data_IF_272076538400
#
_entry.id   IF_272076538400
#
_cell.length_a   1.000
_cell.length_b   1.000
_cell.length_c   1.000
_cell.angle_alpha   90.00
_cell.angle_beta   90.00
_cell.angle_gamma   90.00
#
_symmetry.space_group_name_H-M   'P 1'
#
loop_
_entity.id
_entity.type
_entity.pdbx_description
1 polymer ?
#
# COMPACT_ATOMS: atom_id res chain seq x y z
N UNK A 1 -4.37 -31.61 -0.16
CA UNK A 1 -3.68 -29.92 -0.08
C UNK A 1 -3.71 -29.39 -1.80
N UNK A 2 -4.04 -28.53 -2.06
CA UNK A 2 -4.47 -28.26 -3.44
C UNK A 2 -3.23 -27.29 -3.05
N UNK A 3 -2.34 -27.71 -4.24
CA UNK A 3 -1.18 -26.96 -4.91
C UNK A 3 -1.30 -25.48 -5.07
N UNK A 4 -1.16 -24.44 -4.41
CA UNK A 4 -1.03 -22.90 -4.82
C UNK A 4 -0.38 -22.72 -6.29
N UNK A 5 -1.30 -22.31 -7.61
CA UNK A 5 -0.80 -22.08 -8.92
C UNK A 5 0.71 -21.07 -8.30
N UNK A 6 1.36 -21.76 -9.17
CA UNK A 6 2.30 -19.88 -9.33
C UNK A 6 2.25 -18.70 -9.44
N UNK A 7 1.11 -18.83 -10.57
CA UNK A 7 0.46 -17.33 -10.29
C UNK A 7 -0.26 -16.72 -8.63
N UNK A 8 -0.73 -17.22 -7.97
CA UNK A 8 -1.15 -17.22 -6.91
C UNK A 8 0.09 -17.03 -5.78
N UNK A 9 1.12 -17.38 -6.13
CA UNK A 9 2.41 -17.30 -5.35
C UNK A 9 3.06 -16.09 -5.82
N UNK A 10 3.36 -15.57 -6.83
CA UNK A 10 3.71 -14.81 -7.80
C UNK A 10 2.78 -13.07 -7.10
N UNK A 11 0.98 -13.50 -6.69
CA UNK A 11 0.65 -12.54 -6.58
C UNK A 11 0.87 -11.85 -5.10
N UNK A 12 1.03 -13.18 -4.35
CA UNK A 12 1.35 -12.86 -2.93
C UNK A 12 2.63 -12.25 -2.74
N UNK A 13 3.47 -12.75 -3.63
CA UNK A 13 5.05 -12.05 -3.68
C UNK A 13 4.82 -10.01 -4.10
N UNK A 14 3.73 -10.38 -5.07
CA UNK A 14 3.75 -8.45 -5.66
C UNK A 14 2.62 -7.94 -4.31
N UNK A 15 2.07 -8.33 -3.93
CA UNK A 15 1.23 -7.79 -2.72
C UNK A 15 2.09 -7.05 -2.04
N UNK A 16 3.11 -8.11 -1.67
CA UNK A 16 3.83 -7.92 -0.54
C UNK A 16 4.65 -6.82 -0.69
N UNK A 17 5.74 -6.51 -1.63
CA UNK A 17 6.25 -5.35 -2.22
C UNK A 17 5.86 -4.66 -2.34
N UNK A 18 4.46 -4.17 -2.85
CA UNK A 18 3.45 -3.19 -3.00
C UNK A 18 3.31 -2.42 -2.14
N UNK A 19 3.17 -3.74 -0.41
CA UNK A 19 2.85 -3.09 0.52
C UNK A 19 4.32 -2.11 1.35
N UNK A 20 5.26 -2.89 0.87
CA UNK A 20 6.59 -2.14 1.44
C UNK A 20 6.82 -0.98 0.71
N UNK A 21 6.86 -1.03 -0.21
CA UNK A 21 7.26 0.10 -1.46
C UNK A 21 6.08 0.96 -1.26
N UNK A 22 5.05 0.81 -0.60
CA UNK A 22 4.14 1.86 -0.12
C UNK A 22 4.65 2.39 1.31
N UNK A 23 4.74 2.10 2.19
CA UNK A 23 5.24 2.42 3.66
C UNK A 23 6.64 3.20 2.70
N UNK A 24 7.46 2.70 2.31
CA UNK A 24 8.59 3.32 2.03
C UNK A 24 7.84 5.08 1.50
N UNK A 25 7.65 5.22 0.18
CA UNK A 25 6.85 6.09 -0.14
C UNK A 25 5.98 6.99 0.98
N UNK A 26 5.33 6.27 1.51
CA UNK A 26 4.07 7.20 2.10
C UNK A 26 5.47 8.03 3.58
N UNK A 27 6.46 7.26 4.41
CA UNK A 27 7.41 7.77 4.88
C UNK A 27 7.71 8.72 4.16
N UNK A 28 8.22 8.30 2.56
CA UNK A 28 9.53 9.53 2.00
C UNK A 28 8.18 10.81 1.83
N UNK A 29 6.60 11.12 1.62
CA UNK A 29 5.98 11.94 1.35
C UNK A 29 5.93 13.13 2.61
N UNK A 30 5.98 12.06 3.67
CA UNK A 30 5.64 12.89 5.24
C UNK A 30 6.81 13.36 5.62
N UNK A 31 8.12 12.72 5.03
CA UNK A 31 8.96 13.45 5.46
C UNK A 31 9.36 14.77 4.50
N UNK A 32 9.26 14.33 3.20
CA UNK A 32 9.33 15.27 1.69
C UNK A 32 8.25 17.26 2.49
N UNK A 33 7.59 16.96 2.52
CA UNK A 33 6.57 17.84 3.36
C UNK A 33 7.66 18.86 4.48
N UNK A 34 8.58 17.86 5.05
CA UNK A 34 9.71 19.09 5.70
C UNK A 34 10.34 19.92 5.47
N UNK A 35 11.39 19.08 4.11
CA UNK A 35 12.05 20.10 3.32
C UNK A 35 11.73 20.72 1.56
N UNK A 36 10.49 21.10 1.90
CA UNK A 36 10.09 21.88 1.25
C UNK A 36 9.96 23.53 1.92
N UNK A 37 11.23 23.74 2.75
CA UNK A 37 11.36 25.40 2.52
C UNK A 37 11.44 26.01 2.27
N UNK A 38 10.53 26.55 1.21
CA UNK A 38 10.29 27.29 -0.14
C UNK A 38 8.75 27.96 0.28
N UNK A 39 8.73 29.22 0.84
CA UNK A 39 7.32 29.80 1.67
C UNK A 39 6.61 29.65 0.79
N UNK A 40 6.84 29.93 -0.19
CA UNK A 40 5.38 30.07 -1.31
C UNK A 40 4.30 29.00 -1.59
N UNK A 41 4.92 27.45 -1.47
CA UNK A 41 4.17 26.35 -1.92
C UNK A 41 3.19 25.82 -0.46
N UNK A 42 3.77 26.56 0.45
CA UNK A 42 3.79 25.63 1.68
C UNK A 42 2.49 25.39 2.21
N UNK A 43 1.36 26.10 2.64
CA UNK A 43 -0.05 25.98 3.08
C UNK A 43 -1.05 25.21 2.55
N UNK A 44 -0.84 24.69 1.77
CA UNK A 44 -1.93 24.36 0.65
C UNK A 44 -1.43 22.46 0.39
N UNK A 45 -0.32 22.92 -0.44
CA UNK A 45 0.62 21.77 -0.95
C UNK A 45 1.29 20.74 0.19
N UNK A 46 1.83 21.31 1.29
CA UNK A 46 2.24 20.65 2.17
C UNK A 46 1.38 19.71 3.15
N UNK A 47 0.48 20.28 3.25
CA UNK A 47 -0.68 19.53 4.15
C UNK A 47 -1.27 18.44 3.51
N UNK A 48 -1.69 18.73 1.95
CA UNK A 48 -1.81 17.46 1.60
C UNK A 48 -0.90 16.30 1.63
N UNK A 49 0.22 16.88 0.90
CA UNK A 49 1.52 15.68 1.29
C UNK A 49 1.84 14.75 2.38
N UNK A 50 1.77 15.44 3.59
CA UNK A 50 1.52 15.02 4.43
C UNK A 50 0.54 13.88 4.91
N UNK A 51 -0.52 14.23 4.55
CA UNK A 51 -2.02 13.14 4.95
C UNK A 51 -2.09 12.17 3.83
N UNK A 52 -1.86 12.79 2.93
CA UNK A 52 -1.88 11.64 2.11
C UNK A 52 -0.65 10.70 2.02
N UNK A 53 0.76 11.26 2.64
CA UNK A 53 1.51 10.08 2.80
C UNK A 53 1.38 9.34 4.66
N UNK A 54 1.16 10.08 5.11
CA UNK A 54 0.64 9.27 6.42
C UNK A 54 -0.83 8.07 6.45
N UNK A 55 -1.44 8.44 5.85
CA UNK A 55 -2.97 7.74 5.43
C UNK A 55 -2.10 6.55 4.38
N UNK A 56 -1.18 6.84 3.25
CA UNK A 56 -0.77 5.88 2.54
C UNK A 56 0.01 4.38 3.68
N UNK A 57 0.99 4.93 4.63
CA UNK A 57 1.54 4.51 5.45
C UNK A 57 0.44 3.69 6.29
N UNK A 58 -0.27 3.66 6.70
CA UNK A 58 -1.33 2.72 7.39
C UNK A 58 -2.26 1.35 6.49
N UNK A 59 -2.43 2.51 4.95
CA UNK A 59 -3.34 1.46 3.76
C UNK A 59 -1.88 0.57 3.77
N UNK A 60 -0.56 0.72 3.48
CA UNK A 60 -0.25 -0.28 3.07
C UNK A 60 0.64 -1.18 4.34
N UNK A 61 0.21 -0.85 5.28
CA UNK A 61 0.98 -1.61 6.86
C UNK A 61 -0.79 -2.32 6.61
N UNK A 62 -1.66 -2.30 6.36
CA UNK A 62 -2.90 -3.29 6.16
C UNK A 62 -3.20 -4.16 5.66
N UNK A 63 -2.26 -3.86 4.41
CA UNK A 63 -2.08 -4.86 3.07
C UNK A 63 -1.22 -6.01 3.60
N UNK A 64 -0.12 -5.32 4.13
CA UNK A 64 1.44 -6.48 4.94
C UNK A 64 0.40 -7.09 5.74
N UNK A 65 -0.55 -6.39 6.61
CA UNK A 65 -0.97 -7.40 7.54
C UNK A 65 -2.58 -7.98 7.06
N UNK A 66 -2.46 -7.40 6.17
CA UNK A 66 -3.80 -8.60 5.26
C UNK A 66 -3.48 -10.10 4.37
N UNK A 67 -2.15 -9.51 3.86
CA UNK A 67 -1.34 -10.60 3.09
C UNK A 67 -0.45 -11.58 4.18
N UNK A 68 -0.56 -11.34 5.70
CA UNK A 68 -0.05 -12.33 6.58
C UNK A 68 1.84 -11.94 6.33
N UNK A 69 2.08 -10.82 5.75
CA UNK A 69 3.73 -10.31 5.60
C UNK A 69 3.81 -10.09 6.70
N UNK A 70 2.87 -9.15 7.91
CA UNK A 70 3.14 -9.04 9.28
C UNK A 70 2.28 -9.85 9.81
N UNK A 71 2.48 -10.44 11.06
CA UNK A 71 1.71 -10.68 11.95
C UNK A 71 1.00 -9.62 13.17
N UNK A 72 0.07 -8.92 12.49
CA UNK A 72 -0.25 -7.79 13.76
C UNK A 72 -1.98 -8.13 13.61
N UNK A 73 -2.37 -9.09 14.86
CA UNK A 73 -3.79 -9.70 15.15
C UNK A 73 -5.16 -8.83 14.73
N UNK A 74 -4.65 -7.14 15.48
CA UNK A 74 -6.02 -5.96 15.58
C UNK A 74 -6.21 -5.37 14.37
N UNK A 75 -5.27 -6.05 13.19
CA UNK A 75 -5.29 -5.34 11.71
C UNK A 75 -5.32 -6.41 10.69
N UNK A 76 -5.37 -7.67 10.90
CA UNK A 76 -5.09 -8.76 9.94
C UNK A 76 -6.86 -9.20 9.61
N UNK A 77 -7.20 -8.32 8.38
CA UNK A 77 -8.63 -8.42 7.80
C UNK A 77 -8.70 -10.09 6.93
N UNK A 78 -9.50 -10.68 6.89
CA UNK A 78 -9.76 -11.63 6.27
C UNK A 78 -9.28 -11.90 5.13
N UNK A 79 -7.88 -12.42 4.52
CA UNK A 79 -7.04 -12.16 3.12
C UNK A 79 -8.22 -12.65 2.17
N UNK A 80 -8.81 -12.02 1.32
CA UNK A 80 -9.75 -11.63 0.11
C UNK A 80 -9.34 -11.04 -0.85
N UNK A 81 -9.62 -11.08 -1.54
CA UNK A 81 -8.69 -10.83 -3.05
C UNK A 81 -9.32 -9.24 -3.30
N UNK A 82 -10.59 -9.11 -3.48
CA UNK A 82 -11.60 -8.65 -3.12
C UNK A 82 -11.24 -7.16 -2.06
N UNK A 83 -10.75 -7.58 -0.98
CA UNK A 83 -9.94 -6.73 0.28
C UNK A 83 -8.95 -6.06 -0.04
N UNK A 84 -7.75 -6.94 -0.96
CA UNK A 84 -6.77 -6.69 -1.26
C UNK A 84 -6.78 -5.54 -2.54
N UNK A 85 -7.40 -5.78 -3.22
CA UNK A 85 -7.77 -5.00 -4.51
C UNK A 85 -8.17 -3.57 -4.00
N UNK A 86 -9.18 -3.73 -3.12
CA UNK A 86 -10.09 -2.23 -2.29
C UNK A 86 -9.08 -1.84 -1.96
N UNK A 87 -7.94 -2.15 -1.03
CA UNK A 87 -6.74 -1.84 -0.54
C UNK A 87 -5.94 -1.07 -1.39
N UNK A 88 -5.67 -1.91 -2.75
CA UNK A 88 -5.29 -1.67 -3.67
C UNK A 88 -5.32 0.11 -4.30
N UNK A 89 -6.62 0.32 -4.59
CA UNK A 89 -7.92 1.31 -5.32
C UNK A 89 -7.10 2.43 -4.32
N UNK A 90 -7.79 2.32 -2.76
CA UNK A 90 -7.32 3.31 -1.93
C UNK A 90 -6.21 3.51 -1.73
N UNK A 91 -4.75 2.74 -2.32
CA UNK A 91 -3.69 3.17 -2.20
C UNK A 91 -3.13 4.07 -3.40
N UNK A 92 -3.87 3.68 -4.34
CA UNK A 92 -3.96 4.53 -5.95
C UNK A 92 -4.55 6.14 -5.38
N UNK A 93 -5.98 6.19 -4.96
CA UNK A 93 -6.26 7.67 -4.87
C UNK A 93 -5.27 8.16 -4.09
N UNK A 94 -4.72 7.60 -2.75
CA UNK A 94 -3.63 8.73 -1.75
C UNK A 94 -2.01 8.36 -2.25
N UNK A 95 -2.12 8.50 -3.92
CA UNK A 95 -0.86 8.90 -4.53
C UNK A 95 0.47 7.67 -4.67
N UNK A 96 0.02 6.25 -4.09
CA UNK A 96 0.68 5.26 -4.15
C UNK A 96 1.00 4.53 -5.25
N UNK A 97 0.35 4.89 -6.24
CA UNK A 97 1.12 4.71 -7.62
C UNK A 97 1.25 3.31 -8.15
N UNK A 98 2.82 2.87 -8.23
CA UNK A 98 3.97 1.92 -8.25
C UNK A 98 3.23 0.65 -6.92
N UNK A 99 3.35 1.28 -5.85
CA UNK A 99 2.51 0.75 -4.90
C UNK A 99 1.24 0.26 -4.95
N UNK A 100 0.27 0.60 -5.69
CA UNK A 100 -0.81 0.56 -5.62
C UNK A 100 -1.03 -0.17 -6.56
N UNK A 101 -0.51 -0.22 -7.71
CA UNK A 101 -0.29 -1.00 -8.82
C UNK A 101 0.07 -2.76 -8.53
N UNK A 102 1.14 -2.62 -7.60
CA UNK A 102 1.54 -3.90 -7.52
C UNK A 102 0.52 -4.86 -6.91
N UNK A 103 0.06 -4.23 -5.75
CA UNK A 103 -0.69 -4.80 -4.88
C UNK A 103 -2.19 -4.98 -6.12
N UNK A 104 -2.58 -4.35 -6.42
CA UNK A 104 -3.61 -4.36 -7.64
C UNK A 104 -3.51 -5.27 -8.52
N UNK A 105 -2.10 -5.74 -9.06
CA UNK A 105 -2.16 -7.17 -10.12
C UNK A 105 -1.76 -8.06 -9.49
N UNK A 106 -1.00 -8.01 -7.55
CA UNK A 106 -1.26 -8.89 -7.44
C UNK A 106 -2.32 -9.85 -6.52
N UNK A 107 -3.54 -8.69 -6.07
CA UNK A 107 -4.88 -9.28 -6.00
C UNK A 107 -5.42 -9.91 -7.18
N UNK A 108 -5.68 -9.66 -8.65
CA UNK A 108 -5.92 -10.08 -9.43
C UNK A 108 -4.93 -11.01 -9.57
N UNK A 109 -3.92 -11.54 -9.49
CA UNK A 109 -3.52 -12.68 -9.89
C UNK A 109 -4.06 -13.89 -8.69
N UNK A 110 -4.79 -13.27 -7.43
CA UNK A 110 -5.58 -14.54 -6.79
C UNK A 110 -6.48 -15.22 -6.88
N UNK A 111 -6.77 -14.63 -8.13
CA UNK A 111 -8.08 -15.14 -8.11
C UNK A 111 -7.75 -16.55 -9.41
N UNK A 112 -6.73 -16.69 -9.80
CA UNK A 112 -5.89 -17.93 -10.48
C UNK A 112 -5.67 -18.96 -9.92
#
# INVERSE_FOLDING_TARGET
MGRKSDAQKIGEILISLGGIVGVLFGILASLGSRLALIPDFVLIGGLDLLISGIVLIVLSVLVLATNRTINIKSLCLKKNWIVLLILGVLMYVFRGDLAAILVIIGAILLLF
#
